data_IF_562903430198
#
_entry.id   IF_562903430198
#
_cell.length_a   1.000
_cell.length_b   1.000
_cell.length_c   1.000
_cell.angle_alpha   90.00
_cell.angle_beta   90.00
_cell.angle_gamma   90.00
#
_symmetry.space_group_name_H-M   'P 1'
#
loop_
_entity.id
_entity.type
_entity.pdbx_description
1 polymer ?
#
# COMPACT_ATOMS: atom_id res chain seq x y z
N UNK A 1 4.97 20.53 -19.95
CA UNK A 1 3.48 19.82 -19.81
C UNK A 1 3.44 20.55 -18.34
N UNK A 2 2.03 20.97 -18.45
CA UNK A 2 1.36 21.32 -17.31
C UNK A 2 0.20 20.18 -16.71
N UNK A 3 1.04 19.73 -15.74
CA UNK A 3 0.16 18.17 -15.60
C UNK A 3 -1.17 18.97 -14.97
N UNK A 4 -2.30 18.35 -14.73
CA UNK A 4 -3.14 18.37 -13.85
C UNK A 4 -3.11 19.21 -12.86
N UNK A 5 -3.43 20.18 -12.61
CA UNK A 5 -3.55 20.60 -10.98
C UNK A 5 -4.24 19.48 -10.43
N UNK A 6 -4.70 18.52 -10.25
CA UNK A 6 -5.19 17.56 -9.07
C UNK A 6 -5.28 17.83 -7.56
N UNK A 7 -6.86 18.97 -7.50
CA UNK A 7 -7.15 19.07 -6.19
C UNK A 7 -7.19 18.20 -5.19
N UNK A 8 -7.63 17.13 -5.49
CA UNK A 8 -8.20 15.70 -4.81
C UNK A 8 -7.92 14.16 -5.66
N UNK A 9 -7.22 13.52 -5.06
CA UNK A 9 -7.07 11.99 -6.09
C UNK A 9 -8.28 11.42 -5.67
N UNK A 10 -8.69 10.86 -6.67
CA UNK A 10 -9.97 10.14 -6.35
C UNK A 10 -9.91 8.84 -7.20
N UNK A 11 -10.98 8.07 -7.14
CA UNK A 11 -10.75 6.57 -7.87
C UNK A 11 -11.30 7.11 -9.85
N UNK A 12 -11.94 7.96 -9.80
CA UNK A 12 -11.88 8.13 -11.51
C UNK A 12 -10.60 9.05 -11.58
N UNK A 13 -9.88 9.46 -10.80
CA UNK A 13 -8.45 10.32 -11.38
C UNK A 13 -7.89 9.00 -11.63
N UNK A 14 -7.46 8.18 -11.14
CA UNK A 14 -6.38 7.16 -11.24
C UNK A 14 -6.96 6.50 -12.68
N UNK A 15 -8.21 6.35 -12.86
CA UNK A 15 -8.64 5.65 -14.34
C UNK A 15 -8.39 6.92 -15.32
N UNK A 16 -8.85 8.07 -15.10
CA UNK A 16 -7.84 9.15 -16.22
C UNK A 16 -6.73 8.99 -16.24
N UNK A 17 -5.93 8.94 -15.43
CA UNK A 17 -4.63 9.23 -15.44
C UNK A 17 -3.89 7.76 -16.54
N UNK A 18 -4.31 6.63 -16.04
CA UNK A 18 -4.37 5.10 -16.81
C UNK A 18 -4.79 5.50 -18.59
N UNK A 19 -5.95 6.01 -18.61
CA UNK A 19 -6.83 6.41 -20.21
C UNK A 19 -5.36 7.73 -21.02
N UNK A 20 -5.27 8.42 -20.10
CA UNK A 20 -4.19 9.49 -20.59
C UNK A 20 -2.41 8.82 -20.67
N UNK A 21 -2.13 7.78 -20.51
CA UNK A 21 -1.22 6.93 -20.69
C UNK A 21 0.02 7.26 -19.50
N UNK A 22 -0.71 8.00 -18.58
CA UNK A 22 0.70 8.54 -17.42
C UNK A 22 0.64 7.90 -16.52
N UNK A 23 1.48 7.99 -15.25
CA UNK A 23 1.74 7.27 -14.66
C UNK A 23 1.41 7.25 -12.89
N UNK A 24 1.05 7.18 -12.00
CA UNK A 24 0.96 7.33 -10.95
C UNK A 24 1.65 6.90 -9.42
N UNK A 25 2.11 7.62 -8.38
CA UNK A 25 3.01 7.30 -7.45
C UNK A 25 1.98 6.57 -6.22
N UNK A 26 2.68 5.32 -5.59
CA UNK A 26 2.01 4.73 -4.32
C UNK A 26 3.03 4.54 -3.36
N UNK A 27 3.06 5.12 -2.10
CA UNK A 27 3.18 4.85 -1.32
C UNK A 27 2.79 4.49 -0.23
N UNK A 28 3.52 3.79 1.46
CA UNK A 28 2.57 3.25 2.16
C UNK A 28 2.70 4.84 3.32
N UNK A 29 1.90 4.66 4.17
CA UNK A 29 2.32 5.31 5.55
C UNK A 29 1.30 4.77 6.67
N UNK A 30 2.20 4.83 7.81
CA UNK A 30 1.88 4.66 9.25
C UNK A 30 1.58 5.52 10.11
N UNK A 31 1.93 7.05 10.35
CA UNK A 31 1.27 8.02 11.11
C UNK A 31 1.35 9.49 10.12
N UNK A 32 0.66 10.10 11.36
CA UNK A 32 0.25 11.52 10.76
C UNK A 32 1.22 12.25 10.06
N UNK A 33 2.47 12.47 10.44
CA UNK A 33 3.38 13.39 10.14
C UNK A 33 4.14 12.86 8.67
N UNK A 34 4.40 11.66 8.43
CA UNK A 34 5.35 11.30 7.87
C UNK A 34 3.43 11.18 6.53
N UNK A 35 2.38 10.42 6.43
CA UNK A 35 1.35 10.91 5.73
C UNK A 35 1.33 12.15 4.87
N UNK A 36 1.27 13.09 6.12
CA UNK A 36 1.27 14.63 5.44
C UNK A 36 2.48 15.17 4.71
N UNK A 37 4.00 14.77 5.04
CA UNK A 37 5.13 14.85 4.33
C UNK A 37 4.77 14.38 2.54
N UNK A 38 4.36 13.35 2.92
CA UNK A 38 4.30 12.37 1.52
C UNK A 38 3.00 12.96 0.73
N UNK A 39 2.19 13.44 1.51
CA UNK A 39 1.03 13.65 0.70
C UNK A 39 1.51 15.47 0.19
N UNK A 40 2.40 16.46 0.75
CA UNK A 40 2.74 17.63 0.38
C UNK A 40 4.19 17.51 -0.67
N UNK A 41 4.60 16.22 -0.31
CA UNK A 41 5.46 15.62 -1.49
C UNK A 41 5.01 15.28 -3.10
N UNK A 42 3.72 14.94 -3.51
CA UNK A 42 2.63 15.42 -4.36
C UNK A 42 2.15 13.67 -4.73
N UNK A 43 2.65 12.46 -4.23
CA UNK A 43 2.30 11.25 -4.08
C UNK A 43 0.71 10.88 -4.58
N UNK A 44 0.29 10.50 -5.43
CA UNK A 44 -1.07 10.18 -5.71
C UNK A 44 -1.75 9.38 -4.87
N UNK A 45 -1.49 8.03 -4.00
CA UNK A 45 -2.15 7.11 -3.40
C UNK A 45 -1.27 6.92 -2.48
N UNK A 46 -1.83 6.92 -1.40
CA UNK A 46 -0.88 6.94 0.31
C UNK A 46 -1.40 5.45 0.90
N UNK A 47 -1.18 4.32 0.83
CA UNK A 47 -1.69 3.36 0.97
C UNK A 47 -1.20 2.83 2.60
N UNK A 48 -2.42 2.54 3.94
CA UNK A 48 -1.66 1.85 5.38
C UNK A 48 -2.03 0.43 5.10
N UNK A 49 -0.49 0.27 4.78
CA UNK A 49 -0.66 -1.67 4.51
C UNK A 49 -0.20 -2.21 5.58
N UNK A 50 -0.32 -3.45 5.41
CA UNK A 50 -0.01 -4.22 6.75
C UNK A 50 0.76 -4.67 6.84
N UNK A 51 2.13 -4.29 5.87
CA UNK A 51 3.44 -4.06 6.32
C UNK A 51 3.91 -3.59 7.35
N UNK A 52 2.96 -2.44 8.04
CA UNK A 52 2.89 -2.03 9.55
C UNK A 52 3.60 -2.85 10.40
N UNK A 53 2.72 -4.39 10.29
CA UNK A 53 3.24 -5.53 11.50
C UNK A 53 4.46 -5.86 11.51
N UNK A 54 5.39 -5.69 10.27
CA UNK A 54 6.71 -5.37 10.31
C UNK A 54 7.18 -4.39 10.80
N UNK A 55 7.05 -3.62 10.02
CA UNK A 55 8.00 -2.23 9.90
C UNK A 55 7.71 -0.88 10.83
N UNK A 56 6.42 -0.85 11.50
CA UNK A 56 6.08 -0.14 12.49
C UNK A 56 5.84 -1.03 13.48
N UNK A 57 5.54 -2.31 13.43
CA UNK A 57 4.67 -2.95 15.13
C UNK A 57 5.85 -3.74 15.46
N UNK A 58 7.27 -4.69 15.07
CA UNK A 58 7.55 -5.28 14.56
C UNK A 58 7.68 -6.77 14.86
N UNK A 59 6.38 -7.11 14.22
CA UNK A 59 6.68 -8.62 14.00
C UNK A 59 6.37 -8.85 12.82
N UNK A 60 7.57 -10.42 13.00
CA UNK A 60 7.86 -10.93 12.23
C UNK A 60 7.20 -11.00 10.37
N UNK A 61 5.95 -11.33 10.40
CA UNK A 61 4.97 -11.34 9.68
C UNK A 61 3.33 -10.26 9.43
N UNK A 62 2.90 -10.34 8.36
CA UNK A 62 1.56 -9.70 8.25
C UNK A 62 1.04 -10.03 9.01
N UNK A 63 0.35 -11.67 9.36
CA UNK A 63 -0.57 -12.02 9.80
C UNK A 63 -0.49 -12.13 11.81
N UNK A 64 -0.05 -11.47 12.07
CA UNK A 64 -0.10 -10.66 13.67
C UNK A 64 -0.76 -9.62 13.42
N UNK A 65 -1.32 -8.86 12.62
CA UNK A 65 -1.40 -7.52 12.75
C UNK A 65 -3.46 -7.80 12.79
N UNK A 66 -4.14 -7.07 13.13
CA UNK A 66 -5.44 -7.45 13.36
C UNK A 66 -6.27 -5.94 12.67
N UNK A 67 -7.38 -5.93 12.70
CA UNK A 67 -8.46 -4.77 12.39
C UNK A 67 -7.95 -3.57 13.55
N UNK A 68 -7.66 -4.13 14.64
CA UNK A 68 -8.14 -2.79 15.64
C UNK A 68 -6.32 -1.85 15.79
N UNK A 69 -5.43 -2.38 15.52
CA UNK A 69 -3.85 -1.86 15.17
C UNK A 69 -4.65 -1.31 13.51
N UNK A 70 -5.52 -1.56 12.39
CA UNK A 70 -5.55 -1.24 11.10
C UNK A 70 -6.10 0.14 11.31
N UNK A 71 -7.12 -0.31 12.53
CA UNK A 71 -8.60 1.63 12.66
C UNK A 71 -7.22 2.24 13.30
N UNK A 72 -6.51 2.07 14.03
CA UNK A 72 -5.62 3.39 14.81
C UNK A 72 -4.42 3.23 13.54
N UNK A 73 -3.95 2.84 12.82
CA UNK A 73 -3.07 3.67 11.89
C UNK A 73 -3.66 4.47 11.10
N UNK A 74 -5.16 3.76 10.39
CA UNK A 74 -6.33 4.16 9.12
C UNK A 74 -6.25 5.66 9.79
N UNK A 75 -6.79 5.98 11.18
CA UNK A 75 -7.01 7.44 11.90
C UNK A 75 -5.52 8.17 11.61
N UNK A 76 -4.83 7.86 11.91
CA UNK A 76 -3.56 8.98 11.93
C UNK A 76 -3.40 9.18 10.56
N UNK A 77 -2.88 8.12 9.67
CA UNK A 77 -3.00 8.81 8.12
C UNK A 77 -3.98 9.74 7.92
N UNK A 78 -5.30 9.21 7.86
CA UNK A 78 -5.87 10.04 7.16
C UNK A 78 -6.27 11.29 7.24
N UNK A 79 -6.01 11.83 8.50
CA UNK A 79 -5.79 13.32 9.22
C UNK A 79 -4.41 14.39 8.76
N UNK A 80 -3.72 13.24 8.22
CA UNK A 80 -2.24 13.63 7.37
C UNK A 80 -2.54 14.20 5.99
N UNK A 81 -3.43 13.41 5.06
CA UNK A 81 -3.48 13.31 3.89
C UNK A 81 -4.69 14.34 3.52
N UNK A 82 -4.60 15.55 2.89
CA UNK A 82 -4.92 16.39 2.11
C UNK A 82 -5.81 15.67 0.51
N UNK A 83 -4.27 15.78 -0.01
CA UNK A 83 -4.91 15.78 -1.35
C UNK A 83 -4.84 13.95 -2.41
N UNK A 84 -4.08 13.32 -1.57
CA UNK A 84 -3.76 11.54 -2.20
C UNK A 84 -5.32 10.90 -1.91
N UNK A 85 -5.15 9.31 -2.78
CA UNK A 85 -6.24 8.76 -2.37
C UNK A 85 -5.94 7.90 -1.25
N UNK A 86 -6.01 8.43 0.63
CA UNK A 86 -5.84 7.20 1.14
C UNK A 86 -6.67 5.84 0.80
N UNK A 87 -5.86 4.57 0.38
CA UNK A 87 -6.62 2.97 0.87
C UNK A 87 -5.69 2.50 1.96
N UNK A 88 -6.50 1.63 2.45
CA UNK A 88 -6.19 1.02 3.60
C UNK A 88 -6.55 -0.56 3.29
N UNK A 89 -5.12 -1.44 3.69
CA UNK A 89 -5.43 -2.99 3.41
C UNK A 89 -6.52 -3.55 5.06
N UNK A 90 -6.94 -4.26 4.07
CA UNK A 90 -8.19 -5.39 5.06
C UNK A 90 -6.67 -6.76 5.81
N UNK A 91 -6.60 -6.81 6.89
CA UNK A 91 -5.52 -7.64 7.57
C UNK A 91 -6.19 -9.02 7.55
N UNK A 92 -5.18 -10.20 7.59
CA UNK A 92 -5.77 -11.21 7.27
C UNK A 92 -6.82 -11.81 8.34
N UNK A 93 -7.96 -12.84 7.31
CA UNK A 93 -9.13 -13.11 8.65
C UNK A 93 -10.19 -12.46 8.59
N UNK A 94 -9.81 -11.04 8.48
CA UNK A 94 -10.60 -9.92 8.78
C UNK A 94 -11.84 -10.00 7.41
N UNK A 95 -11.76 -10.42 6.21
CA UNK A 95 -12.68 -10.53 5.10
C UNK A 95 -13.02 -11.62 4.60
N UNK A 96 -11.94 -12.90 5.13
CA UNK A 96 -11.92 -13.69 4.55
C UNK A 96 -13.42 -14.96 5.05
N UNK A 97 -14.00 -14.57 6.13
CA UNK A 97 -14.88 -15.63 7.06
C UNK A 97 -16.37 -15.17 6.47
N UNK A 98 -16.87 -14.04 6.15
CA UNK A 98 -17.93 -14.02 5.87
C UNK A 98 -18.69 -12.84 5.43
N UNK A 99 -19.42 -12.71 4.12
CA UNK A 99 -19.90 -11.46 3.27
C UNK A 99 -20.01 -10.08 4.33
N UNK A 100 -20.96 -10.37 5.99
CA UNK A 100 -21.52 -9.29 6.48
C UNK A 100 -20.32 -9.06 7.32
N UNK A 101 -19.51 -9.53 7.44
CA UNK A 101 -18.45 -9.07 8.92
C UNK A 101 -17.52 -8.37 7.98
N UNK A 102 -16.72 -8.90 6.73
CA UNK A 102 -15.95 -8.30 5.96
C UNK A 102 -16.56 -6.73 5.46
N UNK A 103 -17.77 -6.91 4.89
CA UNK A 103 -18.49 -5.43 5.00
C UNK A 103 -18.72 -4.60 5.65
N UNK A 104 -18.91 -4.88 6.92
CA UNK A 104 -18.37 -3.72 8.40
C UNK A 104 -17.16 -4.30 8.62
N UNK A 105 -16.22 -4.84 8.40
CA UNK A 105 -15.10 -4.36 8.74
C UNK A 105 -14.35 -3.12 7.80
N UNK A 106 -14.98 -3.38 6.11
CA UNK A 106 -14.08 -2.44 5.34
C UNK A 106 -14.84 -1.04 5.64
N UNK A 107 -16.30 -1.07 5.92
CA UNK A 107 -17.07 0.24 6.31
C UNK A 107 -16.78 0.94 7.07
N UNK A 108 -16.26 0.18 8.48
CA UNK A 108 -15.34 0.68 9.12
C UNK A 108 -14.40 1.50 8.84
N UNK A 109 -13.22 1.04 8.07
CA UNK A 109 -12.36 1.81 7.76
C UNK A 109 -12.60 3.25 6.81
N UNK A 110 -13.56 3.01 6.31
CA UNK A 110 -14.17 4.50 5.47
C UNK A 110 -14.54 5.45 6.00
N UNK A 111 -15.12 4.91 7.50
CA UNK A 111 -16.01 5.81 8.24
C UNK A 111 -14.94 6.47 9.30
N UNK A 112 -13.99 5.56 9.18
CA UNK A 112 -12.03 6.41 9.99
C UNK A 112 -11.45 7.23 8.99
N UNK A 113 -11.47 7.29 7.40
CA UNK A 113 -11.00 8.07 6.53
C UNK A 113 -10.31 7.59 5.68
N UNK A 114 -10.54 6.24 5.29
CA UNK A 114 -10.21 5.83 4.25
C UNK A 114 -11.08 5.90 3.19
N UNK A 115 -10.25 5.73 2.22
CA UNK A 115 -11.31 5.92 0.62
C UNK A 115 -11.77 5.43 0.00
N UNK A 116 -10.94 4.05 0.46
CA UNK A 116 -10.95 2.60 -0.28
C UNK A 116 -9.96 1.66 0.40
N UNK A 117 -10.61 0.49 0.44
CA UNK A 117 -9.87 -0.70 1.26
C UNK A 117 -8.70 -1.70 -0.28
N UNK A 118 -7.94 -2.16 0.27
CA UNK A 118 -7.40 -3.22 -0.45
C UNK A 118 -7.27 -4.45 0.12
N UNK A 119 -7.50 -5.10 -0.92
CA UNK A 119 -8.09 -6.97 -0.36
C UNK A 119 -7.02 -8.06 -0.86
N UNK A 120 -6.56 -8.69 -0.73
CA UNK A 120 -5.48 -9.97 -1.64
C UNK A 120 -6.54 -11.07 -1.83
N UNK A 121 -6.03 -11.60 -2.84
CA UNK A 121 -6.19 -12.95 -3.58
C UNK A 121 -7.14 -12.97 -4.75
N UNK A 122 -7.65 -14.35 -4.88
CA UNK A 122 -8.62 -14.63 -5.60
C UNK A 122 -9.52 -15.80 -5.46
N UNK A 123 -10.85 -15.77 -5.07
CA UNK A 123 -11.54 -16.80 -5.00
C UNK A 123 -13.55 -16.56 -5.60
N UNK A 124 -14.35 -17.47 -5.74
CA UNK A 124 -15.68 -17.25 -5.90
C UNK A 124 -16.48 -16.15 -4.77
N UNK A 125 -15.91 -16.22 -3.78
CA UNK A 125 -15.89 -15.54 -2.73
C UNK A 125 -15.42 -14.39 -2.72
N UNK A 126 -14.30 -14.03 -2.99
CA UNK A 126 -13.36 -12.94 -3.27
C UNK A 126 -14.36 -12.17 -4.32
N UNK A 127 -14.45 -12.58 -5.12
CA UNK A 127 -14.75 -11.60 -6.39
C UNK A 127 -16.48 -11.31 -5.85
N UNK A 128 -16.88 -12.06 -4.89
CA UNK A 128 -18.75 -11.88 -4.86
C UNK A 128 -18.51 -10.76 -3.65
N UNK A 129 -17.66 -10.63 -3.04
CA UNK A 129 -17.19 -9.82 -1.99
C UNK A 129 -16.73 -8.62 -2.49
N UNK A 130 -15.78 -8.38 -3.52
CA UNK A 130 -15.86 -6.82 -4.13
C UNK A 130 -16.51 -6.53 -4.84
N UNK A 131 -17.63 -7.37 -5.60
CA UNK A 131 -19.10 -6.97 -5.85
C UNK A 131 -20.09 -6.09 -4.92
N UNK A 132 -19.93 -6.81 -3.73
CA UNK A 132 -21.05 -6.40 -2.69
C UNK A 132 -20.19 -5.49 -2.01
N UNK A 133 -19.05 -5.29 -1.86
CA UNK A 133 -18.12 -3.85 -1.34
C UNK A 133 -18.86 -2.12 -2.03
N UNK A 134 -18.32 -2.87 -3.44
CA UNK A 134 -18.65 -1.70 -4.32
C UNK A 134 -19.92 -1.47 -5.09
N UNK A 135 -20.87 -2.20 -4.55
CA UNK A 135 -22.40 -2.14 -4.49
C UNK A 135 -23.05 -1.11 -3.41
N UNK A 136 -22.29 -1.02 -2.23
CA UNK A 136 -22.68 -0.25 -0.86
C UNK A 136 -21.56 0.90 -1.05
N UNK A 137 -20.93 1.11 -2.32
CA UNK A 137 -19.98 2.44 -2.01
C UNK A 137 -18.67 2.50 -1.77
N UNK A 138 -18.01 0.82 -1.21
CA UNK A 138 -16.78 0.75 -0.68
C UNK A 138 -15.96 0.43 -2.33
N UNK A 139 -14.85 1.32 -2.51
CA UNK A 139 -14.06 1.13 -3.60
C UNK A 139 -12.91 0.09 -3.19
N UNK A 140 -12.83 -0.91 -4.13
CA UNK A 140 -11.71 -1.78 -3.59
C UNK A 140 -10.56 -2.29 -4.88
N UNK A 141 -9.42 -1.53 -4.09
CA UNK A 141 -8.15 -2.15 -4.83
C UNK A 141 -8.01 -3.61 -4.37
N UNK A 142 -7.68 -4.49 -5.43
CA UNK A 142 -7.40 -5.73 -5.59
C UNK A 142 -6.22 -6.02 -5.70
N UNK A 143 -5.87 -7.28 -5.03
CA UNK A 143 -4.29 -7.58 -5.31
C UNK A 143 -4.12 -9.38 -5.16
N UNK A 144 -3.27 -9.40 -6.29
CA UNK A 144 -3.23 -10.64 -6.94
C UNK A 144 -1.28 -10.52 -7.50
N UNK A 145 -0.70 -11.75 -7.77
CA UNK A 145 0.55 -12.04 -7.77
C UNK A 145 0.54 -12.88 -6.16
N UNK A 146 1.96 -12.85 -5.77
CA UNK A 146 2.68 -12.58 -4.57
C UNK A 146 1.28 -11.98 -3.61
N UNK A 147 0.72 -12.76 -2.50
CA UNK A 147 -0.47 -12.21 -1.34
C UNK A 147 0.43 -12.43 -0.44
N UNK A 148 1.20 -11.80 0.60
CA UNK A 148 1.75 -12.03 1.70
C UNK A 148 0.64 -12.54 2.91
N UNK A 149 -0.46 -12.52 3.17
CA UNK A 149 -1.42 -13.23 3.29
C UNK A 149 -1.94 -14.51 3.07
N UNK A 150 -1.17 -15.16 1.64
CA UNK A 150 -1.44 -16.32 1.51
C UNK A 150 -0.16 -17.12 0.90
N UNK A 151 0.99 -16.49 2.51
CA UNK A 151 2.38 -16.76 2.10
C UNK A 151 2.62 -18.29 2.56
N UNK A 152 1.94 -18.97 3.85
CA UNK A 152 1.81 -20.31 4.07
C UNK A 152 0.76 -21.30 2.90
N UNK A 153 -0.08 -20.54 2.34
CA UNK A 153 -0.30 -21.79 0.92
C UNK A 153 0.27 -21.86 -0.60
N UNK A 154 1.19 -20.36 -0.30
CA UNK A 154 2.00 -20.24 -1.60
C UNK A 154 2.97 -21.25 -1.33
N UNK A 155 3.36 -21.40 -0.32
CA UNK A 155 5.01 -21.95 0.27
C UNK A 155 5.89 -20.98 0.58
N UNK A 156 5.32 -19.67 0.74
CA UNK A 156 6.73 -19.17 0.60
C UNK A 156 7.10 -17.90 -0.29
N UNK A 157 7.90 -17.27 0.33
CA UNK A 157 8.31 -15.78 -0.77
C UNK A 157 8.51 -16.17 -2.54
N UNK A 158 7.48 -16.86 -3.33
CA UNK A 158 7.53 -17.30 -5.04
C UNK A 158 7.16 -16.34 -5.64
N UNK A 159 8.01 -15.87 -6.51
CA UNK A 159 7.97 -15.15 -7.76
C UNK A 159 6.33 -15.85 -8.65
N UNK A 160 5.42 -14.93 -8.98
CA UNK A 160 4.44 -15.76 -9.30
C UNK A 160 4.00 -15.19 -11.10
N UNK A 161 3.14 -16.05 -12.10
CA UNK A 161 3.13 -16.06 -13.43
C UNK A 161 4.35 -16.13 -14.46
N UNK A 162 5.35 -16.89 -14.05
CA UNK A 162 6.11 -17.44 -14.24
C UNK A 162 6.31 -18.24 -15.81
N UNK A 163 4.94 -18.55 -16.11
CA UNK A 163 4.73 -19.22 -17.50
C UNK A 163 3.63 -18.55 -18.08
N UNK A 164 3.07 -18.43 -19.18
CA UNK A 164 2.19 -18.52 -20.09
C UNK A 164 0.75 -18.84 -19.23
N UNK A 165 0.86 -20.32 -18.97
CA UNK A 165 -0.50 -20.45 -18.38
C UNK A 165 -0.50 -20.00 -17.13
N UNK A 166 0.29 -19.80 -16.02
CA UNK A 166 0.65 -18.86 -14.75
C UNK A 166 -0.04 -17.59 -15.14
N UNK A 167 0.68 -16.70 -15.94
CA UNK A 167 0.04 -15.27 -15.93
C UNK A 167 -1.35 -15.86 -17.06
N UNK A 168 -2.14 -16.47 -17.79
CA UNK A 168 -3.07 -16.26 -18.24
C UNK A 168 -4.25 -16.70 -16.79
N UNK A 169 -3.64 -17.42 -15.97
CA UNK A 169 -4.53 -17.56 -14.98
C UNK A 169 -4.59 -16.10 -13.82
N UNK A 170 -3.38 -15.43 -13.95
CA UNK A 170 -3.53 -14.26 -12.88
C UNK A 170 -4.57 -12.85 -14.03
N UNK A 171 -4.11 -13.18 -15.30
CA UNK A 171 -5.39 -12.00 -16.11
C UNK A 171 -6.81 -12.62 -16.16
N UNK A 172 -7.32 -14.25 -16.03
CA UNK A 172 -8.25 -14.43 -16.13
C UNK A 172 -9.24 -13.86 -14.55
N UNK A 173 -8.20 -14.20 -13.39
CA UNK A 173 -8.21 -13.35 -12.41
C UNK A 173 -8.71 -11.93 -11.87
N UNK A 174 -7.34 -11.48 -12.36
CA UNK A 174 -7.93 -9.66 -12.60
C UNK A 174 -9.05 -9.16 -13.24
N UNK A 175 -9.17 -9.86 -14.60
CA UNK A 175 -10.82 -9.56 -15.10
C UNK A 175 -11.92 -9.91 -14.60
N UNK A 176 -12.26 -10.93 -13.55
CA UNK A 176 -13.60 -10.98 -13.06
C UNK A 176 -13.48 -10.28 -12.00
N UNK A 177 -12.34 -9.78 -10.93
CA UNK A 177 -12.45 -8.89 -9.96
C UNK A 177 -12.40 -7.76 -10.44
N UNK A 178 -12.08 -7.04 -11.69
CA UNK A 178 -12.43 -5.86 -12.47
C UNK A 178 -13.70 -5.91 -12.80
N UNK A 179 -14.43 -6.65 -13.10
CA UNK A 179 -15.89 -6.87 -13.88
C UNK A 179 -16.77 -7.19 -12.29
N UNK A 180 -16.14 -7.48 -11.29
CA UNK A 180 -16.86 -6.95 -10.01
C UNK A 180 -16.84 -6.13 -9.55
N UNK A 181 -16.06 -5.18 -9.91
CA UNK A 181 -16.03 -3.36 -9.67
C UNK A 181 -14.85 -3.11 -8.50
N UNK A 182 -13.38 -3.99 -8.77
CA UNK A 182 -12.39 -3.01 -8.62
C UNK A 182 -11.68 -2.22 -9.54
N UNK A 183 -11.61 -1.44 -8.70
CA UNK A 183 -11.30 -0.12 -9.46
C UNK A 183 -9.62 -0.05 -9.80
N UNK A 184 -8.87 -0.94 -9.19
CA UNK A 184 -7.41 -1.26 -9.58
C UNK A 184 -6.94 -2.38 -9.30
N UNK A 185 -5.89 -2.89 -9.23
CA UNK A 185 -5.08 -3.62 -9.20
C UNK A 185 -3.06 -4.06 -8.95
N UNK A 186 -3.36 -4.29 -8.01
CA UNK A 186 -2.11 -4.32 -7.73
C UNK A 186 -0.96 -5.89 -8.16
N UNK A 187 -0.32 -5.82 -8.45
CA UNK A 187 0.70 -6.95 -8.94
C UNK A 187 1.83 -6.79 -8.17
N UNK A 188 1.91 -8.33 -7.47
CA UNK A 188 3.13 -7.97 -6.60
C UNK A 188 4.22 -9.70 -7.07
N UNK A 189 5.73 -9.28 -7.35
CA UNK A 189 6.37 -10.40 -7.52
C UNK A 189 5.91 -11.21 -9.02
N UNK A 190 5.81 -10.66 -9.83
CA UNK A 190 5.02 -10.65 -11.31
C UNK A 190 6.03 -10.24 -12.12
N UNK A 191 6.69 -11.00 -13.31
CA UNK A 191 7.76 -10.96 -13.85
C UNK A 191 7.23 -10.30 -14.94
N UNK A 192 7.98 -8.99 -15.30
CA UNK A 192 7.31 -7.82 -16.07
C UNK A 192 6.94 -8.13 -17.32
N UNK A 193 7.43 -8.85 -18.22
CA UNK A 193 6.44 -8.97 -19.22
C UNK A 193 5.65 -9.57 -19.41
N UNK A 194 4.57 -10.46 -18.06
CA UNK A 194 3.97 -11.23 -17.75
C UNK A 194 2.88 -9.93 -17.03
N UNK A 195 3.72 -9.12 -16.38
CA UNK A 195 2.51 -7.74 -15.65
C UNK A 195 2.25 -6.72 -17.25
N UNK A 196 3.22 -6.87 -17.68
CA UNK A 196 2.81 -5.62 -19.23
C UNK A 196 1.35 -6.36 -19.67
N UNK A 197 1.67 -7.62 -20.30
CA UNK A 197 0.68 -8.26 -20.67
C UNK A 197 -0.71 -8.07 -19.94
N UNK A 198 -0.72 -8.16 -18.75
CA UNK A 198 -1.74 -8.50 -18.11
C UNK A 198 -2.63 -6.70 -18.08
N UNK A 199 -1.33 -5.39 -17.88
CA UNK A 199 -1.57 -4.31 -17.79
C UNK A 199 -2.85 -4.11 -19.34
N UNK A 200 -2.01 -4.42 -20.35
CA UNK A 200 -2.41 -3.87 -21.61
C UNK A 200 -3.90 -4.55 -21.68
N UNK A 201 -4.35 -5.30 -20.78
CA UNK A 201 -5.61 -6.10 -21.44
C UNK A 201 -6.56 -5.80 -20.27
N UNK A 202 -6.62 -4.69 -19.11
CA UNK A 202 -7.33 -4.38 -17.87
C UNK A 202 -7.55 -2.80 -18.47
N UNK A 203 -9.00 -2.40 -18.20
CA UNK A 203 -9.40 -1.01 -17.95
C UNK A 203 -8.90 -0.24 -16.80
N UNK A 204 -8.33 -1.00 -15.77
CA UNK A 204 -8.64 -0.36 -14.69
C UNK A 204 -6.88 -0.37 -14.38
N UNK A 205 -6.59 0.48 -13.68
CA UNK A 205 -4.90 1.05 -13.71
C UNK A 205 -4.71 -0.45 -12.76
N UNK A 206 -2.99 -0.99 -13.02
CA UNK A 206 -2.07 -1.91 -12.50
C UNK A 206 -1.48 -1.08 -11.84
N UNK A 207 -0.89 -1.41 -10.82
CA UNK A 207 0.08 -1.07 -9.90
C UNK A 207 0.94 -1.99 -9.61
N UNK A 208 2.13 -2.08 -9.84
CA UNK A 208 3.85 -2.26 -9.43
C UNK A 208 3.75 -2.68 -7.95
N UNK A 209 3.95 -3.72 -7.37
CA UNK A 209 4.93 -4.08 -6.22
C UNK A 209 5.88 -5.56 -6.77
N UNK A 210 7.29 -4.50 -7.16
CA UNK A 210 7.73 -5.58 -7.93
C UNK A 210 7.32 -6.34 -9.23
N UNK A 211 6.71 -5.67 -10.34
CA UNK A 211 6.28 -6.46 -11.27
C UNK A 211 6.62 -5.36 -12.50
N UNK A 212 8.05 -4.71 -11.93
CA UNK A 212 8.30 -3.95 -13.66
C UNK A 212 7.63 -2.51 -14.14
N UNK A 213 8.42 -1.97 -14.88
CA UNK A 213 8.08 -1.00 -14.88
C UNK A 213 6.54 -0.58 -15.99
N UNK A 214 6.32 -1.49 -15.89
CA UNK A 214 4.74 -1.15 -17.26
C UNK A 214 3.72 -1.19 -16.70
N UNK A 215 3.64 -1.48 -15.60
CA UNK A 215 2.17 -1.08 -14.94
C UNK A 215 2.00 0.46 -14.59
N UNK A 216 0.49 0.40 -14.54
CA UNK A 216 0.47 2.03 -14.39
C UNK A 216 0.90 2.98 -13.43
N UNK A 217 1.32 2.34 -12.44
CA UNK A 217 1.73 2.93 -11.09
C UNK A 217 2.52 2.02 -10.12
N UNK A 218 3.76 2.54 -9.47
CA UNK A 218 4.68 1.67 -8.25
C UNK A 218 4.05 2.17 -6.87
N UNK A 219 4.31 0.40 -6.42
CA UNK A 219 4.16 1.06 -4.94
C UNK A 219 5.24 0.07 -4.47
N UNK A 220 5.70 1.01 -3.29
CA UNK A 220 6.79 0.63 -2.23
C UNK A 220 6.53 1.33 -1.07
N UNK A 221 6.86 0.67 -0.18
CA UNK A 221 7.02 0.46 1.87
C UNK A 221 8.17 1.78 2.07
N UNK A 222 7.57 2.78 2.10
CA UNK A 222 7.97 3.99 2.95
C UNK A 222 9.11 3.79 3.65
N UNK A 223 9.34 3.21 4.69
CA UNK A 223 10.21 2.46 5.17
C UNK A 223 11.67 2.23 4.85
N UNK A 224 11.11 1.30 3.60
CA UNK A 224 12.57 0.96 2.25
C UNK A 224 12.88 2.18 1.55
N UNK A 225 11.79 2.92 1.45
CA UNK A 225 12.08 4.20 0.36
C UNK A 225 13.50 5.15 1.42
N UNK A 226 12.79 5.33 2.45
CA UNK A 226 13.19 6.37 3.35
C UNK A 226 14.56 5.61 4.16
N UNK A 227 14.72 4.34 3.72
CA UNK A 227 16.12 3.23 4.63
C UNK A 227 15.75 3.51 5.92
N UNK A 228 14.75 3.87 6.25
CA UNK A 228 14.20 3.49 8.57
C UNK A 228 14.26 2.13 8.70
N UNK A 229 14.01 0.65 7.70
CA UNK A 229 13.68 -0.22 7.94
C UNK A 229 15.12 -0.90 7.47
N UNK A 230 15.97 -1.71 8.08
CA UNK A 230 17.23 -2.21 7.66
C UNK A 230 17.60 -3.52 7.67
N UNK A 231 16.48 -4.59 8.25
CA UNK A 231 16.53 -5.57 8.48
C UNK A 231 16.74 -6.61 7.04
N UNK A 232 15.15 -6.00 6.58
CA UNK A 232 15.11 -6.77 5.49
C UNK A 232 14.78 -5.37 4.22
N UNK A 233 15.10 -5.58 3.07
CA UNK A 233 15.10 -4.69 1.59
C UNK A 233 15.25 -5.46 0.76
N UNK A 234 13.44 -5.56 -0.43
CA UNK A 234 12.81 -6.36 -0.93
C UNK A 234 13.92 -5.95 -2.21
N UNK A 235 14.41 -6.74 -2.99
CA UNK A 235 14.89 -6.59 -4.45
C UNK A 235 14.95 -5.26 -5.36
N UNK A 236 13.30 -5.20 -5.81
CA UNK A 236 12.57 -4.34 -6.04
C UNK A 236 12.90 -2.86 -5.50
N UNK A 237 13.04 -2.66 -3.86
CA UNK A 237 13.02 -1.35 -3.72
C UNK A 237 14.25 -0.24 -3.84
N UNK A 238 13.91 0.73 -3.90
CA UNK A 238 15.35 1.77 -3.91
C UNK A 238 15.18 2.72 -2.86
N UNK A 239 16.14 2.45 -2.32
CA UNK A 239 16.42 3.40 -0.67
C UNK A 239 16.44 4.99 -1.65
N UNK A 240 16.27 5.74 -0.83
CA UNK A 240 16.45 7.19 -1.73
C UNK A 240 16.47 7.87 -0.48
N UNK A 241 16.62 7.25 0.85
CA UNK A 241 17.50 8.38 2.36
C UNK A 241 18.18 7.68 2.65
N UNK A 242 18.68 7.82 4.14
CA UNK A 242 19.51 6.77 5.39
C UNK A 242 18.95 7.46 6.85
N UNK A 243 17.68 6.93 6.78
CA UNK A 243 16.60 7.54 7.87
C UNK A 243 17.27 7.02 8.94
N UNK A 244 17.87 5.37 9.00
CA UNK A 244 18.37 5.09 10.22
C UNK A 244 19.91 5.96 10.53
N UNK A 245 21.11 5.91 9.95
CA UNK A 245 22.34 6.43 9.85
C UNK A 245 21.40 8.14 10.62
N UNK A 246 20.98 8.42 10.25
CA UNK A 246 20.17 9.91 10.92
C UNK A 246 19.72 9.39 11.86
N UNK A 247 18.89 9.47 12.68
CA UNK A 247 18.41 8.83 13.72
C UNK A 247 19.32 8.59 14.89
N UNK A 248 20.38 7.66 14.22
CA UNK A 248 21.39 7.41 15.26
C UNK A 248 22.31 8.31 15.62
N UNK A 249 22.45 9.43 14.46
CA UNK A 249 23.90 10.42 14.90
C UNK A 249 22.35 11.59 15.53
N UNK A 250 21.46 11.50 15.40
CA UNK A 250 21.06 12.54 16.07
C UNK A 250 20.66 12.16 17.65
N UNK A 251 20.99 11.39 18.20
CA UNK A 251 20.34 10.11 19.12
C UNK A 251 21.97 10.37 20.15
N UNK A 252 22.95 9.79 19.32
CA UNK A 252 24.42 9.95 19.79
C UNK A 252 24.66 11.75 20.52
N UNK A 253 24.37 12.20 19.42
CA UNK A 253 24.65 13.76 19.83
C UNK A 253 24.08 14.65 20.93
N UNK A 254 22.64 13.72 21.10
CA UNK A 254 22.04 14.25 22.61
C UNK A 254 22.14 13.89 23.23
N UNK A 255 22.54 12.84 23.26
CA UNK A 255 22.93 11.66 23.87
C UNK A 255 24.61 11.97 24.87
N UNK A 256 25.38 13.15 24.21
CA UNK A 256 26.92 13.37 24.18
C UNK A 256 26.69 14.82 24.59
N UNK A 257 25.73 15.28 24.29
CA UNK A 257 25.07 16.73 25.13
C UNK A 257 25.14 16.92 26.05
N UNK A 258 23.48 15.75 26.53
CA UNK A 258 23.80 15.38 28.20
C UNK A 258 24.74 15.20 29.04
N UNK A 259 25.08 14.06 28.24
CA UNK A 259 26.48 13.77 29.30
C UNK A 259 27.77 14.43 29.38
N UNK A 260 27.77 15.51 28.74
CA UNK A 260 29.56 16.56 28.70
C UNK A 260 28.72 17.93 29.17
N UNK A 261 26.97 17.86 29.32
CA UNK A 261 26.55 18.93 30.33
C UNK A 261 26.55 20.25 29.47
N UNK A 262 26.65 20.03 27.83
CA UNK A 262 25.98 20.73 26.88
C UNK A 262 24.99 21.34 26.82
N UNK A 263 23.96 20.03 26.84
CA UNK A 263 22.44 20.53 26.98
C UNK A 263 22.28 20.37 28.30
N UNK A 264 21.14 21.24 28.97
CA UNK A 264 20.93 22.35 27.92
C UNK A 264 21.74 23.56 27.75
N UNK A 265 21.79 24.05 27.04
CA UNK A 265 22.64 25.38 27.04
C UNK A 265 21.93 26.66 28.03
N UNK A 266 22.91 27.84 28.31
CA UNK A 266 21.92 28.95 28.75
C UNK A 266 20.81 29.50 28.03
N UNK A 267 20.88 29.23 26.92
CA UNK A 267 19.03 29.53 25.71
C UNK A 267 18.48 28.83 25.93
N UNK A 268 18.70 27.96 26.63
CA UNK A 268 17.68 26.32 26.20
C UNK A 268 17.17 26.59 28.07
N UNK A 269 17.22 27.19 29.01
CA UNK A 269 16.98 27.28 30.74
C UNK A 269 15.79 28.59 30.56
N UNK A 270 15.30 28.52 31.83
CA UNK A 270 14.65 29.46 31.97
C UNK A 270 14.95 29.73 33.65
#
# INVERSE_FOLDING_TARGET
MCGIMVKKVTVNTLRKIKEAGEKFSVLTAYDFSTAKYIDEAGIDVVLIGDSLAMTALGYETTHCVGVDEMKIFTKAVARGVQRALVVTDMPFLSYHVDISSAIKNCGEMIKLGAHAVKIEGYSEYTVNLVKRLTETGIPVMAHLGFTPQFLNTLGGYKIQGKTREATDEILRQAQALQQAGAFSLVLEMVPQDSAKYITEKLEIPTISCGAGKYCDAQVLVCDDVFGKYSEFTPKFARKYGDMRAFILDCAKRFDEDVKNGSFPSESEVF
#
